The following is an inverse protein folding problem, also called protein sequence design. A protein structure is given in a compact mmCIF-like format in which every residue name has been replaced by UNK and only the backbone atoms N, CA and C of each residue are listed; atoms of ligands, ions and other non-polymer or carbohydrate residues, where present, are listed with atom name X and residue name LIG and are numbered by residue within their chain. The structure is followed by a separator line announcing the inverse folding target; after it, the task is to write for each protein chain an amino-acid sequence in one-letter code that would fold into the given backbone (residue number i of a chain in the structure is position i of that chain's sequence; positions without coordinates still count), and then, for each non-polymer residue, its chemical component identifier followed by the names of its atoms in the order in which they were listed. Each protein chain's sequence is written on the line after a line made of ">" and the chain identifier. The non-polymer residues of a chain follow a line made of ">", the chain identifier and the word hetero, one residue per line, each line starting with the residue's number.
data_IF_777833476785
#
_entry.id   IF_777833476785
#
_cell.length_a   1.000
_cell.length_b   1.000
_cell.length_c   1.000
_cell.angle_alpha   90.00
_cell.angle_beta   90.00
_cell.angle_gamma   90.00
#
_symmetry.space_group_name_H-M   'P 1'
#
loop_
_entity.id
_entity.type
_entity.pdbx_description
1 polymer ?
#
# COMPACT_ATOMS: atom_id res chain seq x y z
N UNK A 1 -5.87 -2.98 -11.57
CA UNK A 1 -5.01 -4.11 -11.64
C UNK A 1 -5.22 -4.70 -13.03
N UNK A 2 -6.44 -5.47 -12.97
CA UNK A 2 -6.99 -6.50 -13.71
C UNK A 2 -6.89 -5.98 -15.33
N UNK A 3 -7.91 -4.85 -15.44
CA UNK A 3 -7.28 -4.03 -16.13
C UNK A 3 -6.76 -3.62 -17.08
N UNK A 4 -5.66 -3.03 -16.58
CA UNK A 4 -4.23 -2.68 -17.23
C UNK A 4 -4.02 -4.74 -18.00
N UNK A 5 -3.97 -5.27 -16.92
CA UNK A 5 -3.21 -6.72 -17.72
C UNK A 5 -3.89 -7.13 -18.56
N UNK A 6 -5.19 -6.82 -18.39
CA UNK A 6 -6.16 -7.17 -19.58
C UNK A 6 -6.31 -6.25 -20.83
N UNK A 7 -5.50 -4.77 -20.67
CA UNK A 7 -5.61 -3.75 -22.46
C UNK A 7 -4.16 -3.95 -22.95
N UNK A 8 -2.71 -4.60 -22.13
CA UNK A 8 -1.86 -4.76 -22.54
C UNK A 8 -1.36 -6.25 -22.39
N UNK A 9 -1.61 -7.32 -21.85
CA UNK A 9 -1.40 -8.22 -22.18
C UNK A 9 0.34 -8.44 -21.08
N UNK A 10 0.58 -7.73 -20.46
CA UNK A 10 1.82 -7.71 -19.81
C UNK A 10 1.73 -8.09 -18.00
N UNK A 11 2.48 -8.58 -17.70
CA UNK A 11 2.53 -8.65 -16.00
C UNK A 11 2.75 -7.34 -15.36
N UNK A 12 2.49 -7.10 -14.06
CA UNK A 12 2.12 -6.03 -13.62
C UNK A 12 2.93 -6.13 -12.15
N UNK A 13 3.81 -4.75 -11.98
CA UNK A 13 4.35 -4.04 -10.90
C UNK A 13 3.39 -3.48 -10.63
N UNK A 14 3.13 -3.33 -8.72
CA UNK A 14 2.48 -2.64 -8.71
C UNK A 14 3.12 -1.72 -7.30
N UNK A 15 4.11 -0.65 -7.85
CA UNK A 15 5.35 -0.24 -7.54
C UNK A 15 5.02 0.37 -6.45
N UNK A 16 3.82 1.45 -6.55
CA UNK A 16 3.20 2.29 -5.85
C UNK A 16 1.77 1.96 -5.34
N UNK A 17 1.07 1.66 -3.87
CA UNK A 17 -0.21 1.55 -3.53
C UNK A 17 -0.05 2.24 -1.68
N UNK A 18 -1.32 2.72 -1.68
CA UNK A 18 -1.43 3.29 -0.23
C UNK A 18 -3.00 3.63 -0.12
N UNK A 19 -3.49 3.48 1.11
CA UNK A 19 -4.70 3.28 1.71
C UNK A 19 -5.13 5.20 1.47
N UNK A 20 -5.34 5.80 0.13
CA UNK A 20 -5.70 7.18 -0.08
C UNK A 20 -6.48 7.42 -1.35
N UNK A 21 -7.03 8.57 -1.49
CA UNK A 21 -7.78 9.07 -2.84
C UNK A 21 -7.47 10.41 -2.39
N UNK A 22 -6.91 11.30 -3.78
CA UNK A 22 -6.19 12.59 -4.39
C UNK A 22 -7.94 12.95 -4.76
N UNK A 23 -9.01 12.65 -4.90
CA UNK A 23 -10.32 13.45 -5.10
C UNK A 23 -11.26 13.55 -4.07
N UNK A 24 -10.51 13.68 -2.88
CA UNK A 24 -11.45 13.89 -1.73
C UNK A 24 -12.13 12.85 -1.17
N UNK A 25 -12.40 11.70 -1.35
CA UNK A 25 -12.88 10.55 -0.60
C UNK A 25 -12.05 9.73 0.08
N UNK A 26 -12.26 9.92 1.70
CA UNK A 26 -11.75 9.19 2.88
C UNK A 26 -10.37 9.33 2.86
N UNK A 27 -9.82 9.76 3.92
CA UNK A 27 -8.82 9.42 4.73
C UNK A 27 -9.31 7.95 5.42
N UNK A 28 -8.24 6.89 5.20
CA UNK A 28 -8.26 5.47 6.04
C UNK A 28 -7.85 6.31 7.59
N UNK A 29 -8.41 4.83 8.33
CA UNK A 29 -8.05 5.18 9.33
C UNK A 29 -6.55 4.33 9.23
N UNK A 30 -6.04 3.55 10.66
CA UNK A 30 -4.80 2.75 10.67
C UNK A 30 -5.48 1.64 10.43
N UNK A 31 -6.85 1.28 10.98
CA UNK A 31 -6.98 0.19 10.55
C UNK A 31 -7.47 -0.57 8.91
N UNK A 32 -7.83 0.65 8.33
CA UNK A 32 -8.08 0.68 7.20
C UNK A 32 -7.37 0.43 6.26
N UNK A 33 -6.13 1.09 6.31
CA UNK A 33 -4.51 0.58 5.74
C UNK A 33 -4.10 -0.29 6.18
N UNK A 34 -4.02 -1.17 7.28
CA UNK A 34 -3.69 -2.19 7.30
C UNK A 34 -4.53 -3.72 6.33
N UNK A 35 -5.94 -3.33 6.22
CA UNK A 35 -7.27 -4.32 6.06
C UNK A 35 -6.91 -4.04 4.33
N UNK A 36 -6.74 -2.45 3.46
CA UNK A 36 -6.20 -2.10 2.46
C UNK A 36 -4.83 -2.75 1.68
N UNK A 37 -4.01 -2.64 2.62
CA UNK A 37 -2.53 -3.45 2.44
C UNK A 37 -2.62 -5.08 2.12
N UNK A 38 -3.59 -5.39 2.98
CA UNK A 38 -3.36 -7.25 3.34
C UNK A 38 -4.40 -7.62 1.97
N UNK A 39 -5.51 -6.61 1.42
CA UNK A 39 -6.13 -7.17 0.16
C UNK A 39 -5.00 -6.86 -0.94
N UNK A 40 -4.33 -6.21 -1.15
CA UNK A 40 -3.32 -5.78 -1.71
C UNK A 40 -2.44 -7.13 -2.56
N UNK A 41 -2.19 -7.12 -0.99
CA UNK A 41 -0.88 -8.64 -1.35
C UNK A 41 -1.80 -9.68 -1.74
N UNK A 42 -2.89 -9.89 -1.08
CA UNK A 42 -3.52 -11.17 -1.35
C UNK A 42 -4.23 -11.01 -3.23
N UNK A 43 -4.64 -10.26 -3.48
CA UNK A 43 -5.00 -9.88 -4.50
C UNK A 43 -4.05 -10.23 -5.63
N UNK A 44 -2.21 -9.87 -5.02
CA UNK A 44 -1.63 -10.01 -5.76
C UNK A 44 -0.96 -11.48 -5.87
N UNK A 45 -1.32 -11.66 -4.80
CA UNK A 45 -0.66 -13.55 -4.67
C UNK A 45 -1.66 -14.30 -5.54
N UNK A 46 -2.87 -14.23 -5.56
CA UNK A 46 -3.96 -14.93 -6.34
C UNK A 46 -3.85 -14.42 -8.11
N UNK A 47 -2.73 -13.90 -8.85
CA UNK A 47 -2.64 -13.68 -9.79
C UNK A 47 -1.27 -14.18 -10.01
N UNK A 48 -0.95 -15.11 -11.30
CA UNK A 48 0.79 -15.17 -11.71
C UNK A 48 1.03 -13.87 -12.31
N UNK A 49 -0.12 -12.90 -12.59
CA UNK A 49 1.16 -12.42 -13.43
C UNK A 49 0.74 -10.72 -12.70
N UNK A 50 1.06 -10.56 -11.53
CA UNK A 50 1.47 -10.08 -10.33
C UNK A 50 2.60 -10.15 -9.71
N UNK A 51 3.51 -9.71 -10.47
CA UNK A 51 4.96 -10.03 -9.72
C UNK A 51 5.35 -9.70 -8.56
N UNK A 52 4.95 -8.18 -8.10
CA UNK A 52 5.35 -7.50 -7.06
C UNK A 52 4.25 -6.53 -6.51
N UNK A 53 4.33 -5.95 -5.72
CA UNK A 53 3.73 -4.85 -4.75
C UNK A 53 4.58 -4.24 -3.95
N UNK A 54 4.52 -2.72 -3.86
CA UNK A 54 5.19 -2.10 -3.01
C UNK A 54 4.36 -1.45 -2.06
N UNK A 55 4.36 -0.63 -0.86
CA UNK A 55 3.67 -0.13 0.06
C UNK A 55 3.85 1.34 -0.54
N UNK A 56 3.38 2.14 -0.96
CA UNK A 56 4.10 4.26 -0.65
C UNK A 56 3.40 4.67 1.11
N UNK A 57 4.82 4.13 1.68
CA UNK A 57 4.76 4.24 3.07
C UNK A 57 6.30 4.51 3.73
N UNK A 58 7.59 4.97 3.03
CA UNK A 58 8.51 4.56 3.38
C UNK A 58 8.99 6.22 3.97
N UNK A 59 8.40 6.87 5.02
CA UNK A 59 8.09 7.96 5.30
C UNK A 59 7.93 8.14 7.13
N UNK A 60 7.96 8.84 7.65
CA UNK A 60 7.40 9.01 9.41
C UNK A 60 6.48 10.01 8.97
N UNK A 61 6.29 10.94 8.14
CA UNK A 61 5.34 11.97 8.39
C UNK A 61 4.14 11.65 6.71
N UNK A 62 2.90 12.61 6.53
CA UNK A 62 2.51 12.64 5.75
C UNK A 62 3.55 12.75 4.44
N UNK A 63 3.52 12.51 3.58
CA UNK A 63 4.21 13.09 2.08
C UNK A 63 3.47 13.34 0.88
N UNK A 64 3.74 14.18 -0.04
CA UNK A 64 2.91 14.01 -1.50
C UNK A 64 1.30 14.10 -1.33
N UNK A 65 0.94 14.76 -0.03
CA UNK A 65 -0.84 14.62 0.04
C UNK A 65 -1.05 12.83 0.76
N UNK A 66 -0.16 12.09 0.86
CA UNK A 66 -0.50 10.72 1.44
C UNK A 66 -0.62 11.14 2.89
N UNK A 67 -1.95 10.48 3.51
CA UNK A 67 -2.47 10.73 4.35
C UNK A 67 -1.14 9.87 5.41
N UNK A 68 -0.65 10.02 6.69
CA UNK A 68 0.61 9.20 7.96
C UNK A 68 0.16 8.18 8.06
N UNK A 69 -1.34 7.40 7.85
CA UNK A 69 -1.91 6.27 8.51
C UNK A 69 -0.88 5.10 7.46
N UNK A 70 -0.68 5.52 6.31
CA UNK A 70 0.03 4.84 5.83
C UNK A 70 1.66 4.52 6.08
N UNK A 71 2.67 5.62 6.68
CA UNK A 71 3.59 5.68 7.09
C UNK A 71 4.03 3.98 7.78
N UNK A 72 5.18 3.26 6.94
CA UNK A 72 5.64 2.73 7.83
C UNK A 72 6.67 2.58 8.83
N UNK A 73 6.91 3.69 9.01
CA UNK A 73 7.54 4.03 9.94
C UNK A 73 7.15 5.38 11.14
N UNK A 74 7.49 5.29 12.57
CA UNK A 74 6.86 6.10 13.75
C UNK A 74 7.77 7.39 13.37
N UNK A 75 7.16 8.75 13.80
CA UNK A 75 7.58 10.04 13.56
C UNK A 75 8.31 10.23 14.87
N UNK A 76 8.01 9.42 16.00
CA UNK A 76 8.74 9.63 17.18
C UNK A 76 9.86 8.84 17.39
N UNK A 77 9.97 7.78 17.24
CA UNK A 77 11.14 6.87 17.14
C UNK A 77 11.56 6.23 16.19
N UNK A 78 11.52 6.23 14.85
CA UNK A 78 11.98 5.98 13.88
C UNK A 78 11.90 4.57 13.64
N UNK A 79 10.93 3.58 14.80
CA UNK A 79 10.85 2.35 14.60
C UNK A 79 9.68 2.03 13.64
N UNK A 80 9.19 1.26 13.48
CA UNK A 80 8.04 0.84 12.48
C UNK A 80 7.01 0.18 13.30
N UNK A 81 6.18 1.20 12.87
CA UNK A 81 4.41 1.24 12.80
C UNK A 81 3.91 -0.31 12.78
N UNK A 82 2.63 -0.83 13.62
CA UNK A 82 1.84 -1.87 13.19
C UNK A 82 1.49 -2.45 11.40
N UNK A 83 1.81 -0.99 10.79
CA UNK A 83 1.40 -1.27 9.23
C UNK A 83 3.08 -1.93 9.18
N UNK A 84 3.61 -0.93 9.20
CA UNK A 84 5.46 -1.54 8.89
C UNK A 84 6.06 -2.97 9.15
N UNK A 85 5.40 -3.58 10.44
CA UNK A 85 5.65 -4.55 10.79
C UNK A 85 4.71 -6.03 10.14
N UNK A 86 3.52 -5.17 9.92
CA UNK A 86 3.10 -6.49 9.18
C UNK A 86 3.07 -6.21 7.95
N UNK A 87 3.76 -5.17 7.26
CA UNK A 87 4.22 -5.31 5.47
C UNK A 87 5.30 -6.03 5.41
N UNK A 88 6.01 -6.83 6.69
CA UNK A 88 7.46 -7.24 6.89
C UNK A 88 7.04 -8.94 6.60
N UNK A 89 5.54 -9.56 6.86
CA UNK A 89 4.89 -10.67 7.49
C UNK A 89 3.66 -11.22 5.95
N UNK A 90 3.68 -10.20 5.36
CA UNK A 90 2.58 -10.30 4.52
C UNK A 90 3.47 -10.95 2.76
#
# INVERSE_FOLDING_TARGET
>A
MDKFHSRYGKNIWLTEYACHSFTGKGKCSSSQALAFMKTIAKHCESKTWCETHMIYGSFINSRTGVSKVNAIYSSSSGSMTSLGKAYLTI
#
